data_IF_972373846307
#
_entry.id   IF_972373846307
#
_cell.length_a   1.000
_cell.length_b   1.000
_cell.length_c   1.000
_cell.angle_alpha   90.00
_cell.angle_beta   90.00
_cell.angle_gamma   90.00
#
_symmetry.space_group_name_H-M   'P 1'
#
loop_
_entity.id
_entity.type
_entity.pdbx_description
1 polymer ?
#
# COMPACT_ATOMS: atom_id res chain seq x y z
N UNK A 1 -20.85 19.09 6.06
CA UNK A 1 -20.57 19.11 7.70
C UNK A 1 -19.45 19.74 7.62
N UNK A 2 -19.30 20.61 8.04
CA UNK A 2 -17.58 21.41 8.32
C UNK A 2 -17.48 20.71 8.95
N UNK A 3 -16.13 20.05 9.41
CA UNK A 3 -15.71 19.30 10.65
C UNK A 3 -15.07 20.50 11.35
N UNK A 4 -15.47 20.84 12.84
CA UNK A 4 -14.86 22.07 13.60
C UNK A 4 -13.91 21.07 14.42
N UNK A 5 -12.24 21.70 13.49
CA UNK A 5 -11.21 21.30 14.40
C UNK A 5 -11.01 21.76 15.78
N UNK A 6 -10.56 21.14 16.75
CA UNK A 6 -9.98 21.52 18.35
C UNK A 6 -9.15 21.95 17.85
N UNK A 7 -8.15 22.97 18.89
CA UNK A 7 -6.76 23.34 18.80
C UNK A 7 -5.87 21.67 19.56
N UNK A 8 -6.66 20.95 19.93
CA UNK A 8 -5.87 19.96 20.50
C UNK A 8 -5.44 18.75 18.92
N UNK A 9 -6.42 18.82 18.31
CA UNK A 9 -6.25 18.32 16.79
C UNK A 9 -5.21 18.68 15.90
N UNK A 10 -4.99 20.02 15.97
CA UNK A 10 -3.75 20.80 14.88
C UNK A 10 -2.53 20.34 15.99
N UNK A 11 -2.31 20.29 16.61
CA UNK A 11 -1.29 19.91 18.09
C UNK A 11 -1.19 18.31 17.22
N UNK A 12 -2.35 17.57 18.05
CA UNK A 12 -1.74 16.12 17.25
C UNK A 12 -1.49 15.93 15.78
N UNK A 13 -1.97 16.72 14.71
CA UNK A 13 -1.09 16.40 13.18
C UNK A 13 -0.23 17.24 13.53
N UNK A 14 0.81 18.26 13.71
CA UNK A 14 1.50 19.01 14.17
C UNK A 14 3.20 17.80 14.76
N UNK A 15 2.39 16.95 15.75
CA UNK A 15 3.16 16.11 16.60
C UNK A 15 3.50 15.17 15.21
N UNK A 16 2.67 14.45 14.45
CA UNK A 16 2.44 13.73 13.82
C UNK A 16 3.50 14.24 12.33
N UNK A 17 3.73 15.08 11.77
CA UNK A 17 4.64 15.40 10.96
C UNK A 17 5.84 16.04 11.36
N UNK A 18 6.22 16.12 12.63
CA UNK A 18 7.03 16.79 13.04
C UNK A 18 7.70 14.99 13.27
N UNK A 19 7.12 14.32 13.66
CA UNK A 19 7.27 12.43 14.24
C UNK A 19 8.18 12.10 12.60
N UNK A 20 7.09 12.60 11.82
CA UNK A 20 7.26 11.82 10.37
C UNK A 20 8.86 12.39 9.52
N UNK A 21 8.90 13.54 9.78
CA UNK A 21 10.59 14.50 9.54
C UNK A 21 11.21 13.71 10.28
N UNK A 22 11.05 13.76 11.90
CA UNK A 22 12.17 13.60 12.44
C UNK A 22 12.65 11.93 12.33
N UNK A 23 11.77 10.90 11.83
CA UNK A 23 12.02 9.67 11.58
C UNK A 23 12.85 9.37 10.09
N UNK A 24 12.52 10.44 9.06
CA UNK A 24 12.98 10.30 7.56
C UNK A 24 14.29 10.87 7.81
N UNK A 25 14.44 12.29 8.50
CA UNK A 25 15.88 12.57 9.00
C UNK A 25 16.98 11.92 9.60
N UNK A 26 15.97 11.08 10.38
CA UNK A 26 17.24 9.80 11.48
C UNK A 26 17.73 9.09 10.69
N UNK A 27 17.71 8.73 8.87
CA UNK A 27 18.45 7.83 8.58
C UNK A 27 19.40 8.45 7.54
N UNK A 28 19.46 9.49 7.37
CA UNK A 28 20.48 10.56 7.06
C UNK A 28 22.01 10.23 7.31
N UNK A 29 22.19 8.87 7.76
CA UNK A 29 23.97 8.79 8.12
C UNK A 29 24.16 7.68 7.25
N UNK A 30 23.67 7.03 6.50
CA UNK A 30 24.36 5.67 5.75
C UNK A 30 24.52 6.43 4.21
N UNK A 31 25.46 7.49 4.17
CA UNK A 31 25.96 7.50 2.86
C UNK A 31 26.51 6.84 2.23
N UNK A 32 26.59 5.89 1.69
CA UNK A 32 27.59 5.51 0.81
C UNK A 32 26.84 4.44 -1.08
N UNK A 33 26.80 5.23 -2.00
CA UNK A 33 26.99 4.59 -3.37
C UNK A 33 25.15 5.03 -3.90
N UNK A 34 25.17 5.04 -5.12
CA UNK A 34 23.65 4.94 -5.72
C UNK A 34 23.27 4.15 -5.39
N UNK A 35 23.90 2.69 -5.04
CA UNK A 35 22.76 1.75 -4.79
C UNK A 35 21.84 1.78 -3.23
N UNK A 36 22.43 2.89 -2.32
CA UNK A 36 21.89 2.94 -0.99
C UNK A 36 20.21 3.72 -1.36
N UNK A 37 20.42 4.38 -2.26
CA UNK A 37 19.41 5.41 -2.27
C UNK A 37 18.06 4.18 -3.07
N UNK A 38 18.21 3.52 -3.62
CA UNK A 38 17.06 2.25 -4.27
C UNK A 38 16.75 1.14 -3.58
N UNK A 39 17.89 0.55 -3.03
CA UNK A 39 17.97 -0.82 -1.96
C UNK A 39 18.28 -0.13 -0.51
N UNK A 40 18.54 0.72 0.07
CA UNK A 40 18.05 0.54 1.61
C UNK A 40 19.96 0.11 2.11
N UNK A 41 20.87 -0.15 1.32
CA UNK A 41 22.18 -0.84 1.37
C UNK A 41 21.86 -2.62 1.84
N UNK A 42 20.44 -3.24 1.07
CA UNK A 42 20.33 -5.01 0.92
C UNK A 42 20.56 -5.13 2.66
N UNK A 43 20.09 -4.32 3.64
CA UNK A 43 20.55 -4.46 5.42
C UNK A 43 19.05 -4.35 6.06
N UNK A 44 17.67 -4.27 4.89
CA UNK A 44 16.57 -4.34 6.09
C UNK A 44 16.41 -5.84 6.53
N UNK A 45 15.74 -5.19 8.01
CA UNK A 45 15.03 -6.88 8.29
C UNK A 45 13.69 -7.11 8.28
N UNK A 46 13.29 -8.17 7.95
CA UNK A 46 11.81 -8.78 7.67
C UNK A 46 10.83 -8.16 8.21
N UNK A 47 10.48 -7.67 10.00
CA UNK A 47 9.03 -6.94 10.02
C UNK A 47 9.25 -5.40 9.17
N UNK A 48 10.13 -5.01 9.32
CA UNK A 48 10.48 -3.62 8.29
C UNK A 48 10.08 -4.13 6.89
N UNK A 49 10.31 -4.64 6.42
CA UNK A 49 9.85 -4.44 4.79
C UNK A 49 8.55 -5.42 5.10
N UNK A 50 7.84 -6.18 5.90
CA UNK A 50 6.75 -6.22 5.91
C UNK A 50 5.57 -5.51 6.56
N UNK A 51 6.15 -5.03 7.45
CA UNK A 51 5.20 -3.43 7.38
C UNK A 51 4.93 -2.49 6.13
N UNK A 52 6.32 -2.08 5.65
CA UNK A 52 6.08 -1.37 4.40
C UNK A 52 5.52 -2.39 3.37
N UNK A 53 5.76 -3.52 2.75
CA UNK A 53 4.37 -4.11 2.25
C UNK A 53 2.85 -3.85 2.50
N UNK A 54 2.97 -3.87 3.50
CA UNK A 54 1.51 -3.90 4.34
C UNK A 54 0.78 -2.06 3.98
N UNK A 55 2.25 -1.18 4.53
CA UNK A 55 1.63 0.40 4.01
C UNK A 55 1.57 0.62 2.65
N UNK A 56 2.01 0.03 1.57
CA UNK A 56 1.78 0.20 0.50
C UNK A 56 0.47 -0.27 -0.16
N UNK A 57 0.06 -1.63 0.41
CA UNK A 57 -1.08 -1.82 0.25
C UNK A 57 -2.28 -0.88 0.43
N UNK A 58 -1.90 -0.90 2.32
CA UNK A 58 -2.89 0.46 2.67
C UNK A 58 -2.83 1.57 2.28
N UNK A 59 -3.02 2.62 1.23
CA UNK A 59 -3.00 3.63 1.46
C UNK A 59 -4.26 4.16 1.22
N UNK A 60 -4.63 5.31 1.54
CA UNK A 60 -5.63 6.49 1.43
C UNK A 60 -6.58 6.19 0.85
N UNK A 61 -6.00 5.87 -0.87
CA UNK A 61 -6.82 5.46 -2.42
C UNK A 61 -7.62 3.96 -1.63
N UNK A 62 -6.70 3.46 -1.30
CA UNK A 62 -7.84 2.19 -0.83
C UNK A 62 -8.87 1.85 0.20
N UNK A 63 -8.36 2.85 0.99
CA UNK A 63 -9.22 2.70 2.46
C UNK A 63 -10.38 3.27 2.24
N UNK A 64 -10.47 4.62 1.33
CA UNK A 64 -12.01 5.28 0.58
C UNK A 64 -12.83 4.19 -0.34
N UNK A 65 -11.35 3.70 -1.50
CA UNK A 65 -11.70 2.31 -2.07
C UNK A 65 -12.99 1.29 -1.43
N UNK A 66 -12.39 0.59 -0.91
CA UNK A 66 -12.78 -0.34 0.07
C UNK A 66 -13.67 0.15 0.77
N UNK A 67 -13.94 1.19 1.78
CA UNK A 67 -15.20 1.38 2.04
C UNK A 67 -16.19 1.75 1.22
N UNK A 68 -16.12 2.42 0.18
CA UNK A 68 -17.01 2.77 -0.72
C UNK A 68 -17.32 1.48 -1.50
N UNK A 69 -16.33 0.14 -1.93
CA UNK A 69 -17.01 -0.54 -2.53
C UNK A 69 -17.92 -1.89 -1.12
N UNK A 70 -17.58 -1.72 -0.13
CA UNK A 70 -17.90 -1.97 0.91
C UNK A 70 -19.33 -1.35 1.36
N UNK A 71 -19.48 -0.08 1.10
CA UNK A 71 -21.00 0.72 1.23
C UNK A 71 -21.80 0.11 -0.22
N UNK A 72 -21.34 0.38 -1.33
CA UNK A 72 -22.40 -0.18 -2.44
C UNK A 72 -22.60 -1.70 -2.72
N UNK A 73 -21.69 -2.53 -2.52
CA UNK A 73 -21.63 -3.66 -2.30
C UNK A 73 -21.10 -5.36 -1.89
N UNK A 74 -21.33 -4.46 -0.80
CA UNK A 74 -21.22 -5.73 0.67
C UNK A 74 -19.59 -6.29 0.87
N UNK A 75 -19.71 -6.99 1.58
CA UNK A 75 -18.30 -8.32 1.91
C UNK A 75 -17.68 -8.46 0.41
N UNK A 76 -18.12 -8.39 -0.71
CA UNK A 76 -17.46 -8.88 -1.95
C UNK A 76 -15.96 -8.13 -1.74
N UNK A 77 -16.03 -7.06 -1.53
CA UNK A 77 -14.84 -6.38 -1.87
C UNK A 77 -13.04 -7.20 -1.15
N UNK A 78 -13.66 -7.60 0.18
CA UNK A 78 -12.72 -8.60 1.08
C UNK A 78 -12.24 -9.56 0.13
N UNK A 79 -12.49 -10.30 -0.69
CA UNK A 79 -12.16 -11.37 -1.80
C UNK A 79 -10.91 -10.57 -2.45
N UNK A 80 -10.41 -9.73 -2.49
CA UNK A 80 -9.32 -8.59 -2.97
C UNK A 80 -8.10 -8.67 -1.88
N UNK A 81 -8.40 -8.89 -0.94
CA UNK A 81 -7.49 -9.00 0.28
C UNK A 81 -7.15 -10.50 0.61
N UNK A 82 -8.45 -11.06 1.29
CA UNK A 82 -8.69 -12.71 1.68
C UNK A 82 -7.76 -13.43 0.45
N UNK A 83 -8.16 -13.00 -0.42
CA UNK A 83 -7.02 -14.16 -1.35
C UNK A 83 -6.03 -13.72 -2.06
N UNK A 84 -5.27 -12.66 -1.02
CA UNK A 84 -3.73 -12.12 -1.78
C UNK A 84 -2.83 -13.38 -1.18
N UNK A 85 -3.16 -13.64 0.53
CA UNK A 85 -2.48 -14.72 0.72
C UNK A 85 -1.48 -16.01 -0.07
N UNK A 86 -2.31 -16.44 -0.88
CA UNK A 86 -1.70 -17.45 -1.44
C UNK A 86 -0.61 -16.85 -2.59
N UNK A 87 -0.22 -15.41 -2.72
CA UNK A 87 0.00 -15.03 -4.02
C UNK A 87 1.22 -14.91 -3.56
N UNK A 88 0.79 -13.80 -2.31
CA UNK A 88 2.50 -13.39 -0.94
C UNK A 88 3.22 -14.86 -0.74
N UNK A 89 2.24 -15.88 -0.79
CA UNK A 89 3.35 -17.37 -0.41
C UNK A 89 3.96 -17.69 -1.84
N UNK A 90 3.27 -17.48 -2.99
CA UNK A 90 4.17 -17.30 -4.36
C UNK A 90 5.06 -16.24 -4.61
N UNK A 91 4.77 -15.31 -4.05
CA UNK A 91 6.42 -13.89 -4.20
C UNK A 91 7.15 -14.89 -2.88
N UNK A 92 6.85 -15.25 -1.81
CA UNK A 92 7.88 -15.80 -0.66
C UNK A 92 8.68 -16.93 -1.48
N UNK A 93 7.53 -18.38 -2.30
CA UNK A 93 8.97 -19.24 -2.37
C UNK A 93 9.09 -19.43 -3.46
N UNK A 94 8.88 -18.31 -4.66
CA UNK A 94 9.25 -18.44 -6.08
C UNK A 94 10.00 -17.40 -6.39
N UNK A 95 9.38 -16.08 -6.45
CA UNK A 95 9.85 -14.89 -6.71
C UNK A 95 10.95 -14.40 -5.98
N UNK A 96 10.78 -14.01 -4.48
CA UNK A 96 11.90 -13.85 -3.56
C UNK A 96 13.39 -14.97 -4.11
N UNK A 97 13.28 -15.62 -3.78
CA UNK A 97 14.94 -16.44 -4.03
C UNK A 97 15.18 -16.15 -5.64
N UNK A 98 14.42 -16.44 -6.63
CA UNK A 98 14.53 -16.15 -7.88
C UNK A 98 15.64 -14.99 -8.45
N UNK A 99 14.52 -13.49 -7.77
CA UNK A 99 15.01 -12.50 -7.69
C UNK A 99 16.29 -12.05 -7.29
N UNK A 100 16.10 -12.35 -5.60
CA UNK A 100 18.09 -12.06 -5.01
C UNK A 100 19.22 -12.91 -5.34
N UNK A 101 18.65 -14.32 -5.93
CA UNK A 101 19.93 -14.88 -6.12
C UNK A 101 20.34 -14.58 -7.42
N UNK A 102 19.60 -13.69 -8.49
CA UNK A 102 20.40 -13.11 -9.77
C UNK A 102 20.61 -11.93 -9.63
N UNK A 103 20.71 -10.75 -8.27
CA UNK A 103 21.24 -9.74 -8.02
C UNK A 103 20.05 -9.02 -9.13
N UNK A 104 19.25 -9.29 -9.08
CA UNK A 104 18.23 -7.81 -9.92
C UNK A 104 18.31 -6.80 -8.79
N UNK A 105 18.19 -5.65 -9.48
CA UNK A 105 18.24 -4.28 -8.76
C UNK A 105 16.40 -3.98 -9.19
N UNK A 106 16.33 -4.20 -10.22
CA UNK A 106 14.40 -3.89 -10.85
C UNK A 106 13.94 -4.37 -11.70
N UNK A 107 12.64 -4.87 -12.02
CA UNK A 107 11.72 -4.99 -12.43
C UNK A 107 12.45 -5.46 -14.45
N UNK A 108 12.49 -3.82 -14.43
CA UNK A 108 12.84 -3.71 -16.16
C UNK A 108 14.09 -4.73 -15.93
N UNK A 109 15.27 -4.56 -15.29
CA UNK A 109 16.42 -4.92 -15.31
C UNK A 109 16.07 -6.71 -15.33
N UNK A 110 15.29 -6.98 -14.73
CA UNK A 110 14.99 -8.54 -15.00
C UNK A 110 14.55 -9.30 -16.19
N UNK A 111 13.77 -8.71 -16.95
CA UNK A 111 13.46 -8.61 -18.33
C UNK A 111 14.29 -8.20 -19.34
N UNK A 112 15.50 -7.18 -19.26
CA UNK A 112 16.48 -7.19 -19.73
C UNK A 112 17.14 -8.88 -19.79
N UNK A 113 18.01 -9.01 -18.79
CA UNK A 113 18.37 -10.17 -18.89
C UNK A 113 17.79 -11.69 -19.59
N UNK A 114 15.93 -11.25 -18.91
CA UNK A 114 15.82 -12.43 -20.09
C UNK A 114 15.12 -12.84 -21.40
N UNK A 115 14.81 -10.98 -21.66
CA UNK A 115 14.34 -10.68 -22.90
C UNK A 115 14.83 -9.95 -23.75
N UNK A 116 15.54 -9.54 -23.61
CA UNK A 116 16.87 -8.29 -24.20
C UNK A 116 15.94 -7.10 -23.83
N UNK A 117 16.42 -6.13 -24.53
CA UNK A 117 16.62 -4.60 -24.49
C UNK A 117 15.06 -3.96 -24.61
N UNK A 118 14.40 -4.24 -26.11
CA UNK A 118 13.31 -4.19 -26.46
C UNK A 118 12.08 -4.36 -25.15
N UNK A 119 12.22 -5.48 -24.77
CA UNK A 119 11.16 -5.39 -23.94
C UNK A 119 11.59 -4.99 -21.97
N UNK A 120 13.02 -4.48 -21.63
CA UNK A 120 13.38 -3.88 -20.63
C UNK A 120 13.06 -2.14 -21.26
N UNK A 121 12.88 -1.25 -22.01
CA UNK A 121 12.19 -0.37 -22.81
C UNK A 121 10.89 0.26 -23.11
N UNK A 122 9.99 -0.97 -23.34
CA UNK A 122 8.93 -0.73 -22.94
C UNK A 122 8.38 -1.12 -21.75
N UNK A 123 9.21 -1.67 -21.00
CA UNK A 123 8.31 -1.95 -19.67
C UNK A 123 9.06 -0.80 -18.53
N UNK A 124 10.18 -0.23 -18.43
CA UNK A 124 10.44 0.88 -18.04
C UNK A 124 9.89 1.71 -17.92
N UNK A 125 9.25 2.35 -19.67
CA UNK A 125 8.13 3.27 -20.06
C UNK A 125 7.00 3.00 -19.46
N UNK A 126 6.37 1.55 -19.16
CA UNK A 126 4.81 1.77 -18.69
C UNK A 126 4.87 1.28 -17.85
N UNK A 127 6.29 0.86 -16.58
CA UNK A 127 6.17 1.29 -15.02
C UNK A 127 6.50 2.67 -14.54
N UNK A 128 6.78 3.91 -15.37
CA UNK A 128 6.93 5.26 -15.21
C UNK A 128 5.72 5.27 -15.15
N UNK A 129 5.08 5.45 -16.32
CA UNK A 129 3.82 5.89 -16.20
C UNK A 129 2.80 5.61 -15.34
N UNK A 130 2.96 4.04 -15.41
CA UNK A 130 1.88 3.52 -14.20
C UNK A 130 1.98 4.47 -12.64
N UNK A 131 3.21 4.54 -12.28
CA UNK A 131 3.58 4.67 -11.24
C UNK A 131 3.22 5.79 -11.21
N UNK A 132 3.50 7.40 -11.33
CA UNK A 132 3.49 8.28 -11.65
C UNK A 132 2.00 9.03 -11.88
N UNK A 133 1.82 8.45 -12.78
CA UNK A 133 0.47 8.93 -13.60
C UNK A 133 -0.67 8.25 -12.63
N UNK A 134 -1.06 7.39 -12.62
CA UNK A 134 -2.11 5.89 -12.59
C UNK A 134 -1.91 6.06 -10.62
N UNK A 135 -0.74 5.54 -10.55
CA UNK A 135 -0.24 5.07 -8.64
C UNK A 135 -0.06 6.25 -8.20
N UNK A 136 0.51 7.24 -7.95
CA UNK A 136 1.14 8.72 -7.54
C UNK A 136 0.14 9.74 -7.73
N UNK A 137 -0.58 9.66 -8.94
CA UNK A 137 -1.98 10.79 -9.26
C UNK A 137 -2.57 10.53 -8.02
N UNK A 138 -3.37 9.07 -8.30
CA UNK A 138 -4.74 8.66 -7.85
C UNK A 138 -4.63 8.43 -5.73
N UNK A 139 -3.45 8.61 -5.82
CA UNK A 139 -2.77 8.28 -4.14
C UNK A 139 -2.92 10.03 -4.04
N UNK A 140 -2.64 10.70 -4.28
CA UNK A 140 -2.56 12.29 -4.34
C UNK A 140 -3.73 12.55 -4.04
N UNK A 141 -4.41 12.62 -4.93
CA UNK A 141 -5.80 13.02 -5.72
C UNK A 141 -6.52 12.61 -3.93
N UNK A 142 -6.80 11.39 -3.52
CA UNK A 142 -7.58 10.86 -2.71
C UNK A 142 -7.07 10.77 -1.44
N UNK A 143 -5.91 11.41 -1.37
CA UNK A 143 -5.40 12.13 0.02
C UNK A 143 -5.29 13.43 0.69
N UNK A 144 -5.67 14.78 -0.78
CA UNK A 144 -5.80 15.61 -1.05
C UNK A 144 -7.21 15.61 -0.51
N UNK A 145 -8.17 14.77 -1.12
CA UNK A 145 -9.74 14.57 -1.28
C UNK A 145 -10.04 14.97 0.43
N UNK A 146 -9.31 13.90 1.19
CA UNK A 146 -9.39 13.89 2.47
C UNK A 146 -9.12 15.22 3.41
N UNK A 147 -8.10 16.11 3.08
CA UNK A 147 -7.09 17.07 3.74
C UNK A 147 -8.31 18.31 3.06
N UNK A 148 -8.49 17.94 2.20
CA UNK A 148 -9.55 19.59 1.46
C UNK A 148 -11.13 19.27 2.58
N UNK A 149 -11.40 18.25 2.26
CA UNK A 149 -12.71 17.73 3.49
C UNK A 149 -12.66 18.46 4.72
N UNK A 150 -11.49 17.48 5.17
CA UNK A 150 -11.33 17.94 6.73
C UNK A 150 -10.72 19.64 7.13
N UNK A 151 -10.47 20.21 6.69
CA UNK A 151 -9.64 21.76 6.63
C UNK A 151 -10.52 22.80 5.57
N UNK A 152 -11.35 22.33 5.10
CA UNK A 152 -12.08 22.86 4.20
C UNK A 152 -11.30 23.87 3.48
N UNK A 153 -10.22 23.33 2.71
CA UNK A 153 -8.93 24.21 2.02
C UNK A 153 -9.39 23.64 0.61
N UNK A 154 -8.60 24.06 -0.61
CA UNK A 154 -8.71 23.72 -2.01
C UNK A 154 -8.11 22.64 -2.26
N UNK A 155 -8.92 21.97 -2.72
CA UNK A 155 -8.16 20.48 -3.18
C UNK A 155 -6.17 20.27 -3.65
N UNK A 156 -6.37 21.29 -4.60
CA UNK A 156 -4.80 21.82 -5.53
C UNK A 156 -3.98 22.06 -4.31
N UNK A 157 -4.32 23.08 -3.05
CA UNK A 157 -3.40 23.59 -2.40
C UNK A 157 -3.10 21.78 -1.36
N UNK A 158 -4.37 20.89 -0.48
CA UNK A 158 -4.05 19.94 -0.22
C UNK A 158 -3.51 19.25 -0.79
N UNK A 159 -3.02 18.37 -1.74
CA UNK A 159 -2.11 17.74 -2.98
C UNK A 159 -0.84 18.39 -3.11
N UNK A 160 -0.83 19.49 -3.06
CA UNK A 160 0.47 20.38 -3.35
C UNK A 160 1.03 20.39 -1.88
N UNK A 161 0.40 21.11 -0.68
CA UNK A 161 1.02 20.31 0.50
C UNK A 161 1.52 18.96 1.11
N UNK A 162 0.86 17.86 0.85
CA UNK A 162 1.08 16.63 1.20
C UNK A 162 2.37 16.42 0.10
N UNK A 163 2.47 16.79 -1.23
CA UNK A 163 3.46 16.11 -1.86
C UNK A 163 4.56 17.07 -1.50
N UNK A 164 4.83 18.05 -1.05
CA UNK A 164 6.22 18.89 -0.40
C UNK A 164 6.88 17.94 0.93
N UNK A 165 5.21 17.74 1.44
CA UNK A 165 5.59 17.20 2.69
C UNK A 165 6.43 16.27 2.14
N UNK A 166 5.55 14.78 1.84
CA UNK A 166 6.07 13.78 1.15
C UNK A 166 7.92 13.28 0.57
N UNK A 167 7.86 14.94 -0.31
CA UNK A 167 9.15 14.56 -1.03
C UNK A 167 10.00 14.95 -0.01
N UNK A 168 10.01 16.23 1.07
CA UNK A 168 11.09 17.24 1.80
C UNK A 168 11.46 15.87 2.32
N UNK A 169 11.01 14.39 2.90
CA UNK A 169 11.69 13.20 3.71
C UNK A 169 12.38 12.19 2.74
N UNK A 170 11.47 12.32 2.06
CA UNK A 170 11.66 10.82 0.69
C UNK A 170 13.04 11.55 -0.10
N UNK A 171 13.16 12.33 -0.43
CA UNK A 171 14.18 12.58 -1.15
C UNK A 171 15.83 12.93 -0.15
N UNK A 172 15.34 13.21 0.95
CA UNK A 172 16.81 13.08 1.84
C UNK A 172 17.28 11.66 2.30
N UNK A 173 16.14 10.50 2.49
CA UNK A 173 16.46 9.71 3.28
C UNK A 173 16.48 8.15 2.07
N UNK A 174 15.88 8.43 0.63
CA UNK A 174 15.68 7.83 -0.29
C UNK A 174 14.65 6.21 0.48
N UNK A 175 15.20 4.77 -0.37
CA UNK A 175 14.17 3.50 -0.28
C UNK A 175 14.21 3.49 1.15
N UNK A 176 15.55 3.45 2.11
CA UNK A 176 15.70 3.29 4.27
C UNK A 176 14.78 3.93 4.80
N UNK A 177 14.70 5.22 4.00
CA UNK A 177 13.71 6.25 5.22
C UNK A 177 12.69 5.95 4.73
N UNK A 178 11.92 5.59 3.70
CA UNK A 178 10.80 5.71 3.18
C UNK A 178 10.26 4.24 4.24
N UNK A 179 10.89 3.18 4.13
CA UNK A 179 10.58 1.93 4.67
C UNK A 179 10.18 2.47 6.24
N UNK A 180 11.37 3.49 6.60
CA UNK A 180 11.10 3.31 8.21
C UNK A 180 10.16 4.45 8.50
N UNK A 181 9.44 5.01 8.03
CA UNK A 181 8.09 5.96 7.81
C UNK A 181 6.97 4.77 7.32
N UNK A 182 6.72 4.18 6.70
CA UNK A 182 5.77 3.50 5.96
C UNK A 182 5.87 2.29 7.68
N UNK A 183 6.87 1.89 8.56
CA UNK A 183 6.36 1.08 9.59
C UNK A 183 5.68 2.15 10.66
N UNK A 184 6.42 3.40 10.72
CA UNK A 184 5.34 4.20 11.68
C UNK A 184 3.73 4.41 11.15
N UNK A 185 3.99 4.74 9.72
CA UNK A 185 2.14 4.72 9.54
C UNK A 185 1.48 3.71 9.62
N UNK A 186 1.81 2.40 9.40
CA UNK A 186 1.02 1.26 8.91
C UNK A 186 0.43 1.19 10.65
N UNK A 187 1.24 1.49 11.65
CA UNK A 187 1.42 1.60 13.16
C UNK A 187 -0.44 1.93 13.52
N UNK A 188 -0.21 3.46 12.72
CA UNK A 188 -1.23 4.56 12.89
C UNK A 188 -2.57 4.10 12.15
N UNK A 189 -1.80 3.89 10.94
CA UNK A 189 -3.11 2.91 10.53
C UNK A 189 -4.32 1.99 10.72
N UNK A 190 -3.32 0.75 11.34
CA UNK A 190 -3.72 0.04 12.17
C UNK A 190 -4.76 0.62 13.12
N UNK A 191 -4.07 1.10 13.96
CA UNK A 191 -4.78 1.55 15.36
C UNK A 191 -6.38 2.77 15.27
N UNK A 192 -5.54 3.55 14.23
CA UNK A 192 -6.92 4.23 13.65
C UNK A 192 -7.72 3.47 12.58
N UNK A 193 -7.83 2.47 11.94
CA UNK A 193 -8.84 1.30 11.67
C UNK A 193 -9.69 0.66 12.94
N UNK A 194 -8.90 0.44 13.30
CA UNK A 194 -9.66 -0.53 14.77
C UNK A 194 -10.68 0.48 15.28
N UNK A 195 -10.38 1.68 15.79
CA UNK A 195 -10.67 2.86 16.83
C UNK A 195 -12.02 3.08 16.09
N UNK A 196 -11.57 3.34 14.89
CA UNK A 196 -13.37 3.87 13.71
C UNK A 196 -13.79 2.44 13.99
N UNK A 197 -13.63 1.00 13.13
CA UNK A 197 -14.31 0.12 13.48
C UNK A 197 -15.27 0.20 14.82
N UNK A 198 -14.17 0.06 15.55
CA UNK A 198 -15.02 0.19 17.30
C UNK A 198 -16.00 1.38 17.26
N UNK A 199 -15.72 2.31 17.08
CA UNK A 199 -16.94 3.54 17.05
C UNK A 199 -18.13 3.33 16.00
N UNK A 200 -17.84 2.58 14.80
CA UNK A 200 -19.04 2.11 14.13
C UNK A 200 -19.84 0.91 14.73
N UNK A 201 -18.92 -0.02 15.24
CA UNK A 201 -19.65 -0.67 16.13
C UNK A 201 -20.79 -0.44 17.46
N UNK A 202 -20.43 0.62 18.00
CA UNK A 202 -20.79 1.44 19.21
C UNK A 202 -22.08 2.45 18.74
N UNK A 203 -22.20 2.86 17.51
CA UNK A 203 -23.22 3.76 16.75
C UNK A 203 -24.26 2.79 16.08
N UNK A 204 -24.03 1.19 15.94
CA UNK A 204 -24.91 0.10 15.58
C UNK A 204 -25.25 -0.20 16.38
N UNK A 205 -24.90 -0.44 17.38
CA UNK A 205 -25.38 -0.96 19.05
C UNK A 205 -24.64 -2.43 18.61
N UNK A 206 -25.51 -3.70 17.69
CA UNK A 206 -25.56 -4.64 17.63
C UNK A 206 -24.94 -5.37 16.63
N UNK A 207 -24.67 -6.47 16.04
CA UNK A 207 -24.48 -7.31 15.09
C UNK A 207 -25.74 -7.47 13.94
N UNK A 208 -27.10 -7.88 14.76
CA UNK A 208 -27.90 -7.75 14.78
C UNK A 208 -28.30 -7.20 13.57
N UNK A 209 -28.18 -5.64 13.91
CA UNK A 209 -28.25 -4.17 13.56
C UNK A 209 -27.73 -4.31 12.27
N UNK A 210 -26.72 -4.51 12.13
CA UNK A 210 -25.48 -4.19 11.44
C UNK A 210 -26.20 -5.43 10.35
N UNK A 211 -26.20 -6.77 10.34
CA UNK A 211 -27.01 -7.62 9.40
C UNK A 211 -27.91 -7.40 8.80
N UNK A 212 -29.19 -7.06 9.48
CA UNK A 212 -30.43 -6.68 9.06
C UNK A 212 -30.54 -4.83 8.42
N UNK A 213 -29.54 -4.22 8.74
CA UNK A 213 -29.29 -3.36 8.17
C UNK A 213 -29.02 -3.52 6.98
N UNK A 214 -28.11 -4.16 6.29
CA UNK A 214 -28.29 -3.87 4.97
C UNK A 214 -28.97 -5.26 4.07
N UNK A 215 -28.41 -4.87 2.78
CA UNK A 215 -28.95 -6.01 2.03
C UNK A 215 -28.81 -7.26 2.20
N UNK A 216 -29.37 -8.53 2.19
CA UNK A 216 -29.05 -9.50 2.37
C UNK A 216 -27.58 -10.76 1.54
N UNK A 217 -27.52 -10.16 0.50
CA UNK A 217 -26.42 -10.18 -0.80
C UNK A 217 -25.00 -9.55 -0.19
N UNK A 218 -25.43 -8.55 0.96
CA UNK A 218 -24.11 -7.80 1.55
C UNK A 218 -23.06 -8.92 1.94
N UNK A 219 -23.60 -9.72 2.58
CA UNK A 219 -22.72 -10.52 3.10
C UNK A 219 -22.14 -11.77 2.29
N UNK A 220 -22.57 -11.96 1.05
CA UNK A 220 -22.41 -13.07 -0.10
C UNK A 220 -20.68 -12.78 -0.46
N UNK A 221 -19.91 -13.75 -0.35
CA UNK A 221 -18.72 -13.72 -0.33
C UNK A 221 -18.57 -13.46 -2.24
N UNK A 222 -19.19 -14.60 -2.64
CA UNK A 222 -19.10 -15.17 -3.84
C UNK A 222 -20.38 -14.76 -4.23
N UNK A 223 -20.71 -13.83 -5.14
CA UNK A 223 -22.04 -13.76 -5.93
C UNK A 223 -22.28 -14.52 -7.07
N UNK A 224 -23.74 -14.43 -7.68
CA UNK A 224 -23.79 -16.00 -8.54
C UNK A 224 -22.91 -14.98 -9.74
N UNK A 225 -22.96 -16.21 -11.04
CA UNK A 225 -22.73 -16.10 -12.51
C UNK A 225 -23.28 -15.38 -12.99
N UNK A 226 -24.69 -14.54 -12.99
CA UNK A 226 -25.43 -13.85 -12.92
C UNK A 226 -25.57 -12.02 -12.62
N UNK A 227 -24.47 -12.11 -11.46
CA UNK A 227 -24.06 -11.04 -11.02
C UNK A 227 -23.31 -9.94 -11.76
N UNK A 228 -23.61 -8.97 -11.98
CA UNK A 228 -23.12 -7.62 -12.91
C UNK A 228 -21.96 -7.18 -12.57
N UNK A 229 -21.57 -7.24 -11.93
CA UNK A 229 -20.63 -6.07 -10.92
C UNK A 229 -19.26 -7.39 -10.39
N UNK A 230 -19.91 -8.48 -9.66
CA UNK A 230 -19.31 -8.88 -8.95
C UNK A 230 -19.59 -10.72 -9.28
N UNK A 231 -19.24 -11.55 -10.61
CA UNK A 231 -19.30 -12.62 -10.74
C UNK A 231 -18.34 -13.43 -10.00
N UNK A 232 -18.78 -14.44 -9.52
CA UNK A 232 -17.89 -15.19 -8.48
C UNK A 232 -16.68 -16.06 -9.83
N UNK A 233 -16.96 -16.53 -11.08
CA UNK A 233 -15.70 -16.44 -11.76
C UNK A 233 -14.66 -15.66 -12.43
N UNK A 234 -15.31 -14.13 -12.31
CA UNK A 234 -14.52 -13.01 -12.41
C UNK A 234 -13.36 -12.59 -11.07
N UNK A 235 -13.94 -13.36 -10.08
CA UNK A 235 -13.33 -13.36 -8.68
C UNK A 235 -12.42 -14.43 -8.78
N UNK A 236 -12.41 -15.60 -8.65
CA UNK A 236 -11.44 -16.75 -8.97
C UNK A 236 -10.39 -17.01 -9.99
N UNK A 237 -11.10 -16.61 -11.45
CA UNK A 237 -10.40 -16.41 -12.36
C UNK A 237 -9.50 -15.45 -12.76
N UNK A 238 -10.14 -14.00 -12.52
CA UNK A 238 -9.16 -12.58 -12.83
C UNK A 238 -8.37 -12.45 -11.75
N UNK A 239 -8.75 -12.54 -10.47
CA UNK A 239 -8.20 -12.37 -9.40
C UNK A 239 -6.56 -12.67 -9.24
N UNK A 240 -6.28 -14.08 -9.56
CA UNK A 240 -5.33 -14.44 -9.54
C UNK A 240 -3.96 -13.61 -10.82
N UNK A 241 -4.84 -13.34 -11.63
CA UNK A 241 -3.55 -12.59 -12.74
C UNK A 241 -3.55 -11.39 -12.19
N UNK A 242 -4.68 -10.55 -11.67
CA UNK A 242 -3.73 -9.11 -10.95
C UNK A 242 -3.49 -9.69 -9.98
N UNK A 243 -3.62 -10.75 -8.91
CA UNK A 243 -2.55 -10.52 -7.45
C UNK A 243 -1.31 -11.16 -8.17
N UNK A 244 -0.76 -11.89 -8.86
CA UNK A 244 0.45 -12.36 -9.26
C UNK A 244 0.89 -10.98 -10.21
N UNK A 245 0.59 -9.95 -10.95
CA UNK A 245 0.62 -8.99 -11.40
C UNK A 245 1.47 -8.01 -10.19
N UNK A 246 0.30 -8.13 -9.24
CA UNK A 246 0.80 -7.01 -8.11
C UNK A 246 1.62 -7.32 -7.42
N UNK A 247 1.57 -8.86 -6.60
CA UNK A 247 2.27 -8.85 -5.33
C UNK A 247 3.65 -9.09 -6.03
N UNK A 248 3.90 -9.97 -7.22
CA UNK A 248 5.19 -10.95 -7.59
C UNK A 248 6.09 -9.57 -8.84
N UNK A 249 4.85 -8.71 -10.05
CA UNK A 249 5.92 -8.65 -10.31
C UNK A 249 5.72 -6.86 -10.37
N UNK A 250 4.78 -5.68 -9.91
CA UNK A 250 4.76 -4.83 -9.33
C UNK A 250 6.02 -4.40 -8.51
N UNK A 251 6.59 -3.13 -9.49
CA UNK A 251 8.08 -2.51 -9.08
C UNK A 251 7.47 -2.15 -7.58
N UNK A 252 6.73 -1.51 -7.32
CA UNK A 252 6.90 -1.01 -5.95
C UNK A 252 6.53 -1.96 -4.84
N UNK A 253 6.13 -2.65 -4.93
CA UNK A 253 5.76 -4.24 -4.13
C UNK A 253 7.59 -4.93 -3.99
N UNK A 254 7.89 -5.31 -5.48
CA UNK A 254 8.85 -6.27 -5.07
C UNK A 254 10.09 -5.55 -4.81
N UNK A 255 10.74 -4.29 -5.08
CA UNK A 255 11.94 -3.24 -4.82
C UNK A 255 11.76 -3.78 -3.44
N UNK A 256 10.73 -3.59 -2.48
CA UNK A 256 10.95 -3.76 -0.94
C UNK A 256 11.58 -5.09 -0.33
N UNK A 257 11.11 -5.79 -1.24
CA UNK A 257 11.64 -7.53 -0.95
C UNK A 257 12.94 -7.44 -1.93
N UNK A 258 13.47 -6.77 -2.67
CA UNK A 258 14.31 -6.76 -2.92
C UNK A 258 16.09 -6.05 -2.07
N UNK A 259 15.53 -5.37 -1.39
CA UNK A 259 16.04 -4.52 -0.12
C UNK A 259 16.23 -5.59 1.11
N UNK A 260 16.10 -6.68 1.06
CA UNK A 260 16.13 -7.92 1.96
C UNK A 260 17.65 -7.96 2.05
N UNK A 261 18.00 -8.05 3.62
CA UNK A 261 19.51 -8.63 4.31
C UNK A 261 19.52 -10.04 3.13
N UNK A 262 19.13 -11.23 3.02
CA UNK A 262 19.26 -12.18 2.70
C UNK A 262 17.42 -12.65 2.00
N UNK A 263 17.45 -14.17 1.15
CA UNK A 263 16.37 -14.71 0.80
C UNK A 263 15.67 -14.65 2.24
N UNK A 264 15.82 -15.31 2.95
CA UNK A 264 15.40 -15.87 4.75
C UNK A 264 14.36 -14.53 4.99
N UNK A 265 15.02 -13.27 4.74
CA UNK A 265 14.30 -11.80 5.25
C UNK A 265 13.34 -11.31 4.45
N UNK A 266 13.58 -11.54 3.16
CA UNK A 266 12.53 -11.43 2.15
C UNK A 266 10.89 -12.24 2.42
N UNK A 267 11.31 -13.67 2.79
CA UNK A 267 10.24 -14.73 2.61
C UNK A 267 9.72 -14.36 4.12
N UNK A 268 10.35 -14.36 5.56
CA UNK A 268 9.48 -14.24 6.34
C UNK A 268 9.07 -12.63 5.88
N UNK A 269 9.40 -11.46 5.32
CA UNK A 269 8.70 -10.13 5.26
C UNK A 269 7.33 -10.49 4.29
N UNK A 270 7.32 -11.65 3.47
CA UNK A 270 5.73 -11.96 2.56
C UNK A 270 4.98 -12.49 3.04
N UNK A 271 5.85 -13.52 4.02
CA UNK A 271 4.45 -14.49 4.89
C UNK A 271 4.36 -13.21 6.15
N UNK A 272 4.47 -12.85 6.63
CA UNK A 272 4.38 -11.83 7.52
C UNK A 272 3.12 -11.11 6.96
N UNK A 273 3.20 -10.56 5.85
CA UNK A 273 2.68 -9.52 5.06
C UNK A 273 0.94 -10.41 5.08
N UNK A 274 1.28 -11.57 4.51
CA UNK A 274 0.22 -12.50 3.77
C UNK A 274 -0.89 -13.03 5.43
N UNK A 275 -0.60 -12.72 6.75
CA UNK A 275 -1.19 -12.96 8.10
C UNK A 275 -0.79 -12.01 8.94
#
# INVERSE_FOLDING_TARGET
>A
MTATLHSIDYLVIAVYLLALIAIGLSVRGQKGVKEDLFLGGKNLSWPAIGFSLFSTNVSPMMLIGFAGLAYSSGIVAANFEWMAWPFLMLLAMVFIPHYLSNNISTMPAFLNVRFGKGSHAFLSYYSLVSILVIWLGCSLYAGGLIISQVFAVQLWVAIVVTAVIATSYTALGGLAAVVRTDVFQSVIIIVGSVVLTYMAFRKIGNIENLVNGVPGDFWTLFKSADSKDYPWYAIVLGYPVIAVFYWCTDQTIVQKTLAAKNITEGQKASVFTAF
#
